data_IF_372517424394
#
_entry.id   IF_372517424394
#
_cell.length_a   1.000
_cell.length_b   1.000
_cell.length_c   1.000
_cell.angle_alpha   90.00
_cell.angle_beta   90.00
_cell.angle_gamma   90.00
#
_symmetry.space_group_name_H-M   'P 1'
#
loop_
_entity.id
_entity.type
_entity.pdbx_description
1 polymer ?
#
# COMPACT_ATOMS: atom_id res chain seq x y z
N UNK A 1 -23.58 4.73 2.97
CA UNK A 1 -22.28 4.61 3.19
C UNK A 1 -22.80 2.81 4.17
N UNK A 2 -21.58 1.66 3.56
CA UNK A 2 -21.84 0.52 4.55
C UNK A 2 -21.47 0.62 5.77
N UNK A 3 -21.83 -0.31 6.48
CA UNK A 3 -21.66 -0.60 8.21
C UNK A 3 -20.27 -1.68 7.72
N UNK A 4 -19.31 -1.35 9.14
CA UNK A 4 -18.23 -2.17 9.44
C UNK A 4 -18.74 -4.12 8.99
N UNK A 5 -19.98 -4.13 9.40
CA UNK A 5 -19.82 -5.85 9.20
C UNK A 5 -20.18 -5.71 7.53
N UNK A 6 -20.74 -5.07 6.86
CA UNK A 6 -20.76 -5.42 5.05
C UNK A 6 -19.43 -5.10 4.81
N UNK A 7 -18.69 -4.41 5.21
CA UNK A 7 -17.11 -3.76 4.48
C UNK A 7 -16.29 -4.75 4.73
N UNK A 8 -16.54 -5.57 5.90
CA UNK A 8 -15.53 -6.88 6.34
C UNK A 8 -16.09 -7.85 5.42
N UNK A 9 -17.20 -8.41 5.05
CA UNK A 9 -17.94 -9.46 4.13
C UNK A 9 -17.25 -9.14 2.86
N UNK A 10 -17.15 -7.79 2.01
CA UNK A 10 -17.09 -7.13 0.68
C UNK A 10 -15.55 -7.36 0.45
N UNK A 11 -15.14 -6.98 2.06
CA UNK A 11 -13.48 -7.10 1.69
C UNK A 11 -13.09 -8.85 1.79
N UNK A 12 -13.74 -9.49 2.15
CA UNK A 12 -13.27 -10.90 2.44
C UNK A 12 -13.41 -11.49 0.98
N UNK A 13 -14.60 -11.63 0.80
CA UNK A 13 -15.18 -11.97 -0.93
C UNK A 13 -14.25 -11.53 -1.48
N UNK A 14 -14.00 -10.26 -1.85
CA UNK A 14 -12.96 -9.43 -2.79
C UNK A 14 -11.22 -10.29 -2.60
N UNK A 15 -11.21 -10.13 -2.09
CA UNK A 15 -9.78 -10.93 -1.25
C UNK A 15 -9.51 -12.70 -1.67
N UNK A 16 -10.75 -13.28 -1.22
CA UNK A 16 -10.85 -14.52 -0.97
C UNK A 16 -10.41 -15.07 0.29
N UNK A 17 -10.91 -14.37 1.24
CA UNK A 17 -10.30 -15.09 2.80
C UNK A 17 -11.90 -15.12 3.53
N UNK A 18 -10.92 -15.73 4.13
CA UNK A 18 -12.58 -16.14 5.40
C UNK A 18 -13.27 -15.43 6.18
N UNK A 19 -14.11 -14.81 6.33
CA UNK A 19 -14.85 -13.80 6.84
C UNK A 19 -14.24 -13.70 8.32
N UNK A 20 -14.46 -14.55 9.47
CA UNK A 20 -14.07 -15.05 10.30
C UNK A 20 -13.12 -14.05 10.48
N UNK A 21 -12.09 -14.46 9.61
CA UNK A 21 -10.44 -13.59 9.78
C UNK A 21 -10.62 -12.29 10.03
N UNK A 22 -11.14 -11.68 8.57
CA UNK A 22 -11.24 -10.30 8.22
C UNK A 22 -11.91 -9.72 9.82
N UNK A 23 -13.19 -10.22 9.67
CA UNK A 23 -13.97 -9.49 11.13
C UNK A 23 -13.52 -9.59 12.32
N UNK A 24 -12.61 -10.56 12.75
CA UNK A 24 -11.91 -10.25 13.91
C UNK A 24 -10.79 -9.59 13.78
N UNK A 25 -9.97 -9.44 12.50
CA UNK A 25 -9.29 -8.43 12.13
C UNK A 25 -10.16 -6.87 12.55
N UNK A 26 -10.92 -6.53 11.70
CA UNK A 26 -11.65 -5.63 12.08
C UNK A 26 -11.97 -5.32 13.69
N UNK A 27 -12.09 -6.27 14.35
CA UNK A 27 -12.68 -6.25 16.04
C UNK A 27 -11.56 -5.92 16.45
N UNK A 28 -10.29 -6.26 16.56
CA UNK A 28 -8.92 -5.42 16.91
C UNK A 28 -8.13 -4.68 16.64
N UNK A 29 -8.15 -4.14 15.17
CA UNK A 29 -8.23 -2.55 15.02
C UNK A 29 -9.29 -2.08 15.66
N UNK A 30 -10.43 -2.11 15.82
CA UNK A 30 -11.28 -1.24 16.58
C UNK A 30 -11.08 -0.91 18.14
N UNK A 31 -10.86 -2.07 18.22
CA UNK A 31 -10.07 -2.44 20.01
C UNK A 31 -8.90 -1.43 20.51
N UNK A 32 -8.14 -1.09 19.18
CA UNK A 32 -6.92 -0.15 19.26
C UNK A 32 -7.44 0.95 19.32
N UNK A 33 -8.63 1.60 18.24
CA UNK A 33 -9.36 2.65 18.05
C UNK A 33 -8.80 3.06 16.87
N UNK A 34 -8.04 2.11 15.74
CA UNK A 34 -7.42 2.34 15.04
C UNK A 34 -8.80 2.62 13.72
N UNK A 35 -9.81 2.17 14.05
CA UNK A 35 -11.19 2.14 12.68
C UNK A 35 -12.36 2.89 13.54
N UNK A 36 -13.30 3.20 12.62
CA UNK A 36 -14.20 3.94 13.39
C UNK A 36 -15.19 2.81 14.22
N UNK A 37 -15.59 3.01 15.50
CA UNK A 37 -16.62 2.61 16.60
C UNK A 37 -17.56 2.25 15.94
N UNK A 38 -18.63 1.63 15.69
CA UNK A 38 -19.72 1.08 15.36
C UNK A 38 -20.60 1.83 16.63
N UNK A 39 -21.43 2.96 16.38
CA UNK A 39 -22.30 3.21 17.20
C UNK A 39 -23.47 1.95 17.15
N UNK A 40 -24.87 2.46 18.16
CA UNK A 40 -25.63 1.71 18.53
C UNK A 40 -27.10 2.50 17.98
N UNK A 41 -27.75 2.11 16.91
CA UNK A 41 -29.01 2.43 16.47
C UNK A 41 -29.18 2.76 15.16
N UNK A 42 -30.18 3.36 14.75
CA UNK A 42 -30.04 3.95 13.21
C UNK A 42 -29.20 5.00 12.88
N UNK A 43 -28.28 4.82 13.86
CA UNK A 43 -27.07 5.82 13.50
C UNK A 43 -25.51 4.99 13.93
N UNK A 44 -25.71 3.92 12.95
CA UNK A 44 -24.51 3.16 12.83
C UNK A 44 -23.63 3.50 12.19
N UNK A 45 -22.30 3.29 13.07
CA UNK A 45 -21.38 4.06 12.29
C UNK A 45 -20.86 3.51 10.81
N UNK A 46 -20.81 4.32 10.17
CA UNK A 46 -20.92 4.44 8.40
C UNK A 46 -19.33 4.66 8.29
N UNK A 47 -18.60 3.12 7.88
CA UNK A 47 -17.16 3.21 7.48
C UNK A 47 -16.43 4.22 6.33
N UNK A 48 -15.62 4.43 6.68
CA UNK A 48 -15.00 5.69 5.81
C UNK A 48 -14.01 5.21 4.20
N UNK A 49 -13.51 5.63 3.57
CA UNK A 49 -11.78 5.13 2.70
C UNK A 49 -10.82 4.92 3.65
N UNK A 50 -10.82 5.27 4.73
CA UNK A 50 -9.74 5.25 5.46
C UNK A 50 -9.83 4.00 6.59
N UNK A 51 -10.77 3.84 6.54
CA UNK A 51 -11.06 2.48 7.29
C UNK A 51 -11.03 1.09 6.43
N UNK A 52 -11.67 1.62 5.37
CA UNK A 52 -11.39 0.57 4.38
C UNK A 52 -9.50 0.01 4.00
N UNK A 53 -8.68 1.50 4.28
CA UNK A 53 -7.06 1.28 4.09
C UNK A 53 -6.70 0.74 4.69
N UNK A 54 -6.89 0.76 6.10
CA UNK A 54 -6.40 0.51 7.32
C UNK A 54 -6.79 -1.07 7.36
N UNK A 55 -8.14 -1.43 6.98
CA UNK A 55 -8.76 -3.44 7.36
C UNK A 55 -7.97 -3.65 6.00
N UNK A 56 -7.82 -3.38 4.37
CA UNK A 56 -6.85 -3.96 3.38
C UNK A 56 -5.32 -3.95 3.82
N UNK A 57 -4.42 -2.57 4.71
CA UNK A 57 -3.40 -2.63 5.07
C UNK A 57 -2.79 -4.00 6.39
N UNK A 58 -4.31 -4.00 7.30
CA UNK A 58 -3.81 -5.03 8.05
C UNK A 58 -3.74 -7.02 7.43
N UNK A 59 -4.80 -7.09 6.69
CA UNK A 59 -5.49 -8.10 6.22
C UNK A 59 -4.19 -8.86 5.28
N UNK A 60 -3.79 -7.84 4.01
CA UNK A 60 -2.75 -8.11 3.22
C UNK A 60 -1.24 -8.28 3.98
N UNK A 61 -1.03 -7.14 5.11
CA UNK A 61 0.18 -7.04 5.25
C UNK A 61 0.92 -7.87 6.65
N UNK A 62 -0.61 -8.58 7.64
CA UNK A 62 -0.31 -9.54 8.45
C UNK A 62 -0.94 -10.75 7.98
N UNK A 63 -0.01 -12.02 8.84
CA UNK A 63 -0.52 -13.30 8.80
C UNK A 63 -1.81 -13.49 9.58
N UNK A 64 -1.01 -12.77 11.15
CA UNK A 64 -2.08 -12.99 12.53
C UNK A 64 -3.14 -11.91 12.92
N UNK A 65 -3.78 -11.88 13.14
CA UNK A 65 -5.24 -10.85 13.59
C UNK A 65 -4.30 -10.18 14.44
N UNK A 66 -3.53 -10.91 15.70
CA UNK A 66 -2.81 -10.20 16.69
C UNK A 66 -1.96 -8.89 16.23
N UNK A 67 -1.03 -9.39 15.35
CA UNK A 67 0.36 -8.32 14.42
C UNK A 67 -0.33 -7.25 13.64
N UNK A 68 -1.77 -6.76 13.76
CA UNK A 68 -2.57 -5.74 12.37
C UNK A 68 -2.68 -5.24 13.27
N UNK A 69 -2.53 -4.56 14.67
CA UNK A 69 -2.54 -3.00 15.09
C UNK A 69 -1.12 -2.41 14.73
N UNK A 70 -0.31 -3.31 15.28
CA UNK A 70 1.67 -3.17 15.32
C UNK A 70 2.10 -2.93 13.92
N UNK A 71 1.28 -3.58 13.49
CA UNK A 71 1.05 -3.18 11.69
C UNK A 71 0.68 -2.08 11.06
N UNK A 72 -0.22 -1.61 11.91
CA UNK A 72 -0.86 -0.17 10.80
C UNK A 72 0.03 1.12 12.24
N UNK A 73 0.34 0.52 12.69
CA UNK A 73 1.22 2.46 13.50
C UNK A 73 2.37 2.23 12.77
N UNK A 74 2.75 0.91 12.57
CA UNK A 74 3.74 0.83 11.76
C UNK A 74 3.95 1.64 10.34
N UNK A 75 2.95 1.55 9.46
CA UNK A 75 2.09 1.66 8.43
C UNK A 75 2.08 3.33 8.99
N UNK A 76 1.43 3.43 9.66
CA UNK A 76 1.16 4.97 10.06
C UNK A 76 2.19 5.78 9.86
N UNK A 77 2.97 5.30 10.80
CA UNK A 77 4.50 6.12 11.22
C UNK A 77 5.80 5.98 9.83
N UNK A 78 5.37 4.88 8.74
CA UNK A 78 6.43 4.73 7.65
C UNK A 78 6.24 5.84 6.58
N UNK A 79 7.19 6.58 6.54
CA UNK A 79 7.23 7.32 5.31
C UNK A 79 7.53 6.83 3.45
N UNK A 80 7.19 7.52 2.94
CA UNK A 80 7.48 6.45 1.49
C UNK A 80 8.55 6.78 1.36
N UNK A 81 9.27 5.73 0.04
CA UNK A 81 10.79 6.02 -0.42
C UNK A 81 10.46 5.50 -1.66
N UNK A 82 10.54 6.29 -3.07
CA UNK A 82 10.90 5.73 -3.93
C UNK A 82 11.78 5.40 -4.60
N UNK A 83 11.93 3.73 -5.51
CA UNK A 83 12.59 3.66 -6.69
C UNK A 83 12.03 3.69 -7.63
N UNK A 84 12.30 5.09 -8.02
CA UNK A 84 12.45 5.17 -10.18
C UNK A 84 13.32 4.52 -10.70
N UNK A 85 12.35 3.40 -11.21
CA UNK A 85 12.93 2.58 -12.22
C UNK A 85 12.59 2.34 -13.87
N UNK A 86 13.40 3.44 -14.43
CA UNK A 86 13.29 3.56 -16.45
C UNK A 86 13.22 2.53 -16.91
N UNK A 87 12.55 1.08 -17.46
CA UNK A 87 12.49 0.36 -18.07
C UNK A 87 12.77 -1.18 -17.05
N UNK A 88 11.95 -2.57 -17.79
CA UNK A 88 12.26 -3.55 -17.55
C UNK A 88 13.76 -3.95 -17.37
N UNK A 89 15.13 -3.30 -18.59
CA UNK A 89 16.14 -3.92 -18.52
C UNK A 89 17.46 -3.25 -18.13
N UNK A 90 16.64 -1.89 -17.67
CA UNK A 90 18.00 -0.96 -17.24
C UNK A 90 18.08 -0.46 -16.10
N UNK A 91 19.00 -0.97 -15.48
CA UNK A 91 19.79 -0.13 -14.24
C UNK A 91 19.37 0.74 -14.05
N UNK A 92 19.11 0.97 -12.41
CA UNK A 92 18.40 2.30 -12.26
C UNK A 92 18.88 3.43 -12.92
N UNK A 93 18.48 4.60 -13.57
CA UNK A 93 18.97 5.55 -14.25
C UNK A 93 18.87 6.39 -13.08
N UNK A 94 20.15 6.56 -11.89
CA UNK A 94 20.18 7.25 -11.09
C UNK A 94 21.31 7.06 -10.26
N UNK A 95 22.03 7.98 -9.61
CA UNK A 95 23.11 7.54 -8.76
C UNK A 95 22.74 7.46 -7.43
N UNK A 96 23.23 6.10 -6.69
CA UNK A 96 22.41 5.81 -5.15
C UNK A 96 22.07 7.10 -4.28
N UNK A 97 22.61 8.44 -4.75
CA UNK A 97 22.62 9.24 -3.84
C UNK A 97 21.32 9.66 -4.75
N UNK A 98 20.57 10.19 -5.52
CA UNK A 98 19.28 10.20 -6.25
C UNK A 98 18.14 9.69 -5.84
N UNK A 99 18.70 8.33 -5.37
CA UNK A 99 17.56 7.68 -4.41
C UNK A 99 16.92 7.92 -2.96
N UNK A 100 18.02 9.06 -2.50
CA UNK A 100 17.42 9.50 -1.06
C UNK A 100 17.20 10.98 -1.21
N UNK A 101 17.29 11.71 -2.08
CA UNK A 101 16.86 13.37 -2.23
C UNK A 101 15.62 13.25 -2.54
N UNK A 102 15.16 13.94 -1.26
CA UNK A 102 13.67 14.27 -1.02
C UNK A 102 12.71 14.87 -2.10
N UNK A 103 13.21 14.15 -3.54
CA UNK A 103 11.89 14.90 -4.33
C UNK A 103 10.72 14.23 -4.62
N UNK A 104 9.28 15.26 -4.03
CA UNK A 104 8.34 14.73 -4.30
C UNK A 104 7.86 13.01 -4.52
N UNK A 105 7.68 12.37 -3.85
CA UNK A 105 7.96 10.91 -4.74
C UNK A 105 6.91 10.32 -5.46
N UNK A 106 6.12 11.09 -6.52
CA UNK A 106 5.23 10.43 -6.72
C UNK A 106 5.12 10.75 -7.76
N UNK A 107 5.21 10.53 -9.29
CA UNK A 107 4.85 10.99 -10.55
C UNK A 107 3.65 10.77 -11.23
N UNK A 108 2.51 11.04 -10.24
CA UNK A 108 1.09 10.16 -9.85
C UNK A 108 0.32 11.46 -10.96
N UNK A 109 0.72 12.62 -10.84
CA UNK A 109 0.51 13.67 -11.77
C UNK A 109 0.29 12.65 -13.24
N UNK A 110 0.86 11.96 -13.81
CA UNK A 110 0.75 11.64 -15.11
C UNK A 110 0.08 10.75 -15.22
N UNK A 111 -1.03 10.30 -13.86
CA UNK A 111 -1.86 9.41 -13.88
C UNK A 111 -3.31 10.15 -13.90
N UNK A 112 -2.94 11.29 -13.29
CA UNK A 112 -3.88 12.06 -13.06
C UNK A 112 -5.14 11.35 -11.59
N UNK A 113 -4.51 10.92 -10.68
CA UNK A 113 -4.91 10.56 -9.54
C UNK A 113 -4.63 11.68 -8.80
N UNK A 114 -5.80 12.77 -9.19
CA UNK A 114 -5.34 14.27 -7.91
C UNK A 114 -5.41 13.91 -5.83
N UNK A 115 -6.37 12.91 -6.19
CA UNK A 115 -6.46 12.78 -4.30
C UNK A 115 -5.02 12.05 -4.11
N UNK A 116 -4.52 11.36 -4.68
CA UNK A 116 -3.47 11.10 -4.38
C UNK A 116 -2.14 11.57 -4.87
N UNK A 117 -1.62 12.44 -5.99
CA UNK A 117 -0.70 13.90 -5.68
C UNK A 117 -0.89 14.52 -4.86
N UNK A 118 -2.19 14.68 -4.21
CA UNK A 118 -1.88 15.90 -3.45
C UNK A 118 -1.60 15.46 -2.16
N UNK A 119 -1.10 14.83 -1.78
CA UNK A 119 -0.51 13.74 -0.50
C UNK A 119 0.50 14.62 0.01
N UNK A 120 0.64 14.84 1.04
CA UNK A 120 2.04 15.08 1.97
C UNK A 120 2.98 14.44 1.18
N UNK A 121 4.51 15.12 1.08
CA UNK A 121 5.74 14.69 0.76
C UNK A 121 5.96 13.14 1.64
N UNK A 122 5.62 13.52 3.08
CA UNK A 122 5.85 12.78 4.12
C UNK A 122 4.35 11.35 4.52
N UNK A 123 3.33 11.31 2.99
CA UNK A 123 2.24 10.40 3.65
C UNK A 123 2.80 9.25 3.79
N UNK A 124 1.77 8.61 5.01
CA UNK A 124 2.15 6.91 4.95
C UNK A 124 1.48 5.66 4.04
N UNK A 125 1.47 4.51 4.04
CA UNK A 125 0.89 3.78 2.96
C UNK A 125 -0.75 3.63 2.63
N UNK A 126 -0.89 4.06 4.07
CA UNK A 126 -2.62 3.90 4.46
C UNK A 126 -3.41 5.73 3.88
N UNK A 127 -2.38 6.48 3.71
CA UNK A 127 -2.57 7.72 3.45
C UNK A 127 -3.06 7.64 1.84
N UNK A 128 -1.72 6.99 1.13
CA UNK A 128 -2.10 6.38 -0.19
C UNK A 128 -3.10 5.53 -0.80
N UNK A 129 -3.24 5.03 0.50
CA UNK A 129 -4.38 3.10 -0.15
C UNK A 129 -5.62 3.98 0.06
N UNK A 130 -6.07 4.85 1.13
CA UNK A 130 -7.70 5.48 1.35
C UNK A 130 -7.72 7.18 0.02
N UNK A 131 -6.30 7.68 -0.54
CA UNK A 131 -6.81 8.24 -1.48
C UNK A 131 -6.69 7.31 -2.54
N UNK A 132 -6.94 6.46 -2.87
CA UNK A 132 -6.85 5.53 -3.59
C UNK A 132 -8.21 4.82 -4.15
N UNK A 133 -8.93 4.40 -3.06
CA UNK A 133 -10.18 3.57 -2.59
C UNK A 133 -11.01 5.28 -2.70
N UNK A 134 -11.06 6.26 -2.13
CA UNK A 134 -11.57 7.19 -2.86
C UNK A 134 -11.66 7.83 -4.30
N UNK A 135 -10.65 7.69 -4.53
CA UNK A 135 -10.51 7.80 -6.27
C UNK A 135 -11.52 7.04 -6.89
N UNK A 136 -10.82 5.93 -6.78
CA UNK A 136 -11.77 4.64 -7.38
C UNK A 136 -13.34 4.38 -6.67
N UNK A 137 -13.89 4.95 -6.28
CA UNK A 137 -15.27 4.73 -5.32
C UNK A 137 -16.09 5.87 -5.83
N UNK A 138 -15.17 7.04 -5.68
CA UNK A 138 -16.45 8.79 -6.36
C UNK A 138 -16.10 8.57 -8.22
N UNK A 139 -14.86 8.60 -8.70
CA UNK A 139 -14.89 7.94 -10.04
C UNK A 139 -15.80 7.08 -10.70
N UNK A 140 -16.55 7.14 -11.89
CA UNK A 140 -16.48 6.41 -13.09
C UNK A 140 -15.48 6.20 -13.15
N UNK A 141 -14.87 5.77 -13.60
CA UNK A 141 -13.67 4.71 -13.66
C UNK A 141 -13.77 4.69 -15.29
N UNK A 142 -13.82 5.76 -15.49
CA UNK A 142 -13.38 6.14 -17.33
C UNK A 142 -11.96 6.22 -16.96
N UNK A 143 -10.81 5.58 -17.82
CA UNK A 143 -9.46 6.06 -18.36
C UNK A 143 -9.92 7.06 -18.99
N UNK A 144 -11.46 7.35 -19.73
CA UNK A 144 -11.29 8.48 -20.79
C UNK A 144 -11.19 9.63 -19.99
N UNK A 145 -10.42 10.95 -19.89
CA UNK A 145 -10.13 12.08 -19.71
C UNK A 145 -11.60 12.88 -20.07
N UNK A 146 -12.29 13.14 -18.90
CA UNK A 146 -13.10 14.43 -18.27
C UNK A 146 -12.65 15.36 -19.70
N UNK A 147 -13.42 16.12 -20.44
CA UNK A 147 -13.28 17.18 -21.76
C UNK A 147 -12.81 18.15 -20.48
N UNK A 148 -13.53 18.44 -19.77
CA UNK A 148 -12.56 19.21 -18.39
C UNK A 148 -11.50 19.12 -18.28
N UNK A 149 -10.20 18.21 -18.10
CA UNK A 149 -9.73 18.22 -17.64
C UNK A 149 -8.26 19.27 -18.05
N UNK A 150 -7.81 20.06 -18.10
CA UNK A 150 -7.08 21.25 -18.80
C UNK A 150 -5.53 20.22 -18.87
N UNK A 151 -5.07 19.16 -17.84
CA UNK A 151 -4.29 18.24 -19.08
C UNK A 151 -4.66 16.83 -19.20
N UNK A 152 -5.05 16.10 -20.57
CA UNK A 152 -4.88 15.12 -20.57
C UNK A 152 -3.81 14.21 -20.03
N UNK A 153 -4.56 13.41 -19.29
CA UNK A 153 -3.70 11.89 -19.03
C UNK A 153 -2.12 11.16 -19.51
N UNK A 154 -0.98 11.44 -18.78
CA UNK A 154 -0.31 11.20 -20.47
C UNK A 154 0.10 9.60 -20.12
N UNK A 155 -0.56 8.89 -19.29
CA UNK A 155 -0.25 7.32 -19.33
C UNK A 155 -1.76 7.25 -19.66
N UNK A 156 -1.68 5.83 -19.95
CA UNK A 156 -3.01 4.74 -19.80
C UNK A 156 -2.49 4.11 -19.02
N UNK A 157 -3.33 3.52 -18.04
CA UNK A 157 -2.73 2.76 -16.81
C UNK A 157 -3.67 1.25 -17.25
N UNK A 158 -2.40 0.64 -17.99
CA UNK A 158 -2.93 -0.87 -18.45
C UNK A 158 -3.39 -2.00 -17.05
N UNK A 159 -2.28 -1.74 -16.30
CA UNK A 159 -2.58 -2.50 -14.65
C UNK A 159 -1.60 -1.49 -13.48
N UNK A 160 -2.32 -1.70 -12.28
CA UNK A 160 -2.44 -1.55 -11.25
C UNK A 160 -2.03 -2.45 -10.29
N UNK A 161 -0.60 -2.96 -9.76
CA UNK A 161 -0.40 -4.27 -8.84
C UNK A 161 -0.45 -3.30 -7.89
N UNK A 162 -1.08 -3.57 -6.62
CA UNK A 162 -1.06 -3.41 -4.78
C UNK A 162 0.00 -4.89 -4.67
N UNK A 163 1.05 -4.64 -4.50
CA UNK A 163 2.30 -6.00 -3.60
C UNK A 163 2.21 -5.37 -2.50
N UNK A 164 1.76 -6.60 -1.55
CA UNK A 164 2.09 -6.62 -0.08
C UNK A 164 3.23 -7.31 -0.18
N UNK A 165 4.51 -7.23 -0.32
CA UNK A 165 6.11 -7.83 -0.32
C UNK A 165 6.23 -7.54 1.14
N UNK A 166 6.78 -8.36 1.86
CA UNK A 166 7.58 -8.13 2.93
C UNK A 166 9.43 -9.02 2.42
N UNK A 167 10.09 -7.96 1.35
CA UNK A 167 11.30 -8.83 1.27
C UNK A 167 12.40 -8.31 2.28
N UNK A 168 12.25 -7.02 2.87
CA UNK A 168 12.89 -7.12 4.09
C UNK A 168 11.63 -6.87 5.58
N UNK A 169 12.77 -6.90 6.78
CA UNK A 169 12.20 -6.23 7.82
C UNK A 169 11.60 -4.83 7.91
N UNK A 170 12.24 -4.20 6.89
CA UNK A 170 12.51 -2.70 6.84
C UNK A 170 10.71 -2.23 5.59
N UNK A 171 10.81 -3.22 4.58
CA UNK A 171 9.83 -2.80 3.52
C UNK A 171 8.78 -3.66 4.29
N UNK A 172 7.50 -2.62 4.07
CA UNK A 172 6.26 -3.26 4.70
C UNK A 172 4.91 -3.58 3.32
N UNK A 173 5.67 -2.25 2.53
CA UNK A 173 4.62 -2.29 1.38
C UNK A 173 5.62 -1.95 0.02
N UNK A 174 5.16 -2.63 -1.09
CA UNK A 174 5.31 -2.18 -2.20
C UNK A 174 3.89 -1.87 -3.48
N UNK A 175 4.39 -0.73 -4.13
CA UNK A 175 3.32 -0.53 -4.53
C UNK A 175 3.70 -0.43 -6.51
N UNK A 176 3.70 -1.42 -6.69
CA UNK A 176 3.92 -1.79 -8.65
C UNK A 176 2.88 -1.15 -9.41
N UNK A 177 3.39 -0.44 -10.72
CA UNK A 177 2.59 0.40 -11.60
C UNK A 177 3.32 -0.05 -12.79
N UNK A 178 2.32 -0.73 -14.07
CA UNK A 178 2.44 -1.10 -14.82
C UNK A 178 1.47 -0.23 -15.98
N UNK A 179 2.46 0.53 -17.08
CA UNK A 179 0.80 0.99 -17.92
C UNK A 179 2.07 1.49 -19.35
N UNK A 180 1.29 1.83 -20.23
CA UNK A 180 1.54 2.47 -21.52
C UNK A 180 1.29 4.13 -21.06
N UNK A 181 2.31 5.12 -22.06
CA UNK A 181 1.94 5.95 -22.38
C UNK A 181 1.11 6.64 -23.16
N UNK A 182 0.30 7.50 -23.16
CA UNK A 182 -0.38 8.07 -24.76
C UNK A 182 0.67 7.70 -25.99
N UNK A 183 2.05 7.58 -26.05
CA UNK A 183 2.31 7.05 -26.90
C UNK A 183 2.90 5.96 -26.68
N UNK A 184 2.62 5.02 -26.20
CA UNK A 184 2.87 3.57 -26.12
C UNK A 184 4.18 3.16 -25.91
N UNK A 185 4.76 4.27 -25.24
CA UNK A 185 6.12 3.42 -24.02
C UNK A 185 5.48 2.81 -22.86
N UNK A 186 5.95 1.74 -22.26
CA UNK A 186 6.08 1.45 -21.74
C UNK A 186 6.60 2.28 -20.07
N UNK A 187 5.74 2.24 -19.50
CA UNK A 187 5.69 3.08 -18.01
C UNK A 187 5.66 1.41 -16.89
N UNK A 188 6.90 1.90 -16.23
CA UNK A 188 7.14 1.03 -15.05
C UNK A 188 7.34 1.78 -13.84
N UNK A 189 6.77 2.04 -12.45
CA UNK A 189 6.93 2.65 -11.41
C UNK A 189 6.70 1.76 -10.60
N UNK A 190 7.85 1.90 -9.09
CA UNK A 190 7.46 0.85 -8.01
C UNK A 190 8.08 1.74 -6.66
N UNK A 191 7.10 1.49 -5.91
CA UNK A 191 7.59 2.74 -4.45
C UNK A 191 7.45 1.61 -3.40
N UNK A 192 8.31 1.83 -2.52
CA UNK A 192 8.42 1.10 -0.96
C UNK A 192 7.93 2.08 0.11
N UNK A 193 7.19 1.09 1.04
CA UNK A 193 7.02 1.95 2.44
C UNK A 193 8.01 1.16 3.13
N UNK A 194 8.36 1.99 3.91
CA UNK A 194 9.18 1.51 5.42
C UNK A 194 9.25 2.60 6.61
N UNK A 195 9.98 1.67 7.60
CA UNK A 195 9.73 2.92 8.67
C UNK A 195 11.62 3.34 8.47
N UNK A 196 11.48 4.57 9.16
CA UNK A 196 12.82 5.75 9.02
C UNK A 196 14.23 4.67 9.59
N UNK A 197 13.77 3.56 10.51
CA UNK A 197 14.66 3.25 11.22
C UNK A 197 14.83 2.11 10.82
N UNK A 198 16.35 2.06 9.85
CA UNK A 198 16.84 0.25 10.04
C UNK A 198 17.28 -0.03 11.24
N UNK A 199 16.42 -0.49 12.46
CA UNK A 199 16.75 -1.32 13.34
C UNK A 199 16.35 -2.39 12.84
N UNK A 200 17.81 -2.92 12.73
CA UNK A 200 18.15 -4.55 12.49
C UNK A 200 17.51 -5.27 14.00
N UNK A 201 16.26 -5.82 13.77
CA UNK A 201 16.03 -7.60 14.78
C UNK A 201 16.61 -7.70 15.17
N UNK A 202 17.89 -7.69 15.91
CA UNK A 202 18.73 -8.88 16.19
C UNK A 202 18.26 -9.74 17.39
N UNK A 203 17.17 -10.07 17.94
CA UNK A 203 16.96 -10.93 18.46
C UNK A 203 16.45 -12.85 18.02
N UNK A 204 16.96 -12.37 16.61
CA UNK A 204 16.31 -13.54 15.94
C UNK A 204 17.42 -14.21 15.55
N UNK A 205 18.48 -13.28 15.46
CA UNK A 205 19.80 -13.61 14.92
C UNK A 205 20.66 -13.94 15.65
N UNK A 206 21.44 -15.28 15.34
CA UNK A 206 22.19 -16.36 15.95
C UNK A 206 23.59 -15.47 16.31
N UNK A 207 24.47 -15.59 16.86
CA UNK A 207 25.50 -15.12 17.37
C UNK A 207 26.34 -15.56 16.20
N UNK A 208 26.18 -16.72 15.39
CA UNK A 208 26.80 -16.76 14.08
C UNK A 208 26.44 -16.05 13.33
N UNK A 209 25.02 -15.47 13.00
CA UNK A 209 24.55 -14.57 12.03
C UNK A 209 25.23 -13.18 12.47
N UNK A 210 25.18 -12.89 13.67
CA UNK A 210 25.71 -11.76 14.11
C UNK A 210 27.81 -11.17 14.11
N UNK A 211 28.26 -12.54 13.49
CA UNK A 211 30.06 -12.88 13.54
C UNK A 211 29.43 -12.54 11.81
N UNK A 212 29.01 -12.89 11.34
CA UNK A 212 28.79 -13.13 9.91
C UNK A 212 28.39 -11.54 9.43
N UNK A 213 27.44 -10.95 10.01
CA UNK A 213 27.25 -9.68 9.59
C UNK A 213 28.30 -8.17 10.20
N UNK A 214 28.60 -8.52 11.25
CA UNK A 214 30.09 -7.78 11.32
C UNK A 214 31.60 -8.08 10.37
N UNK A 215 31.71 -9.33 10.10
CA UNK A 215 32.59 -9.38 9.53
C UNK A 215 32.68 -8.99 8.00
N UNK A 216 31.49 -8.73 7.56
CA UNK A 216 30.98 -8.26 5.95
C UNK A 216 30.73 -6.94 5.78
N UNK A 217 30.20 -6.44 7.24
CA UNK A 217 30.10 -4.92 6.94
C UNK A 217 31.40 -4.18 6.88
N UNK A 218 32.81 -4.74 7.19
CA UNK A 218 34.49 -4.41 6.64
C UNK A 218 34.44 -4.00 4.83
N UNK A 219 33.53 -4.39 4.05
CA UNK A 219 33.77 -4.38 2.85
C UNK A 219 32.48 -4.97 1.78
N UNK A 220 31.45 -3.12 1.97
CA UNK A 220 30.79 -2.31 1.34
C UNK A 220 29.34 -3.34 0.79
N UNK A 221 28.31 -3.52 1.11
CA UNK A 221 26.79 -3.23 -0.14
C UNK A 221 26.27 -4.49 -0.35
N UNK A 222 25.74 -5.46 0.47
CA UNK A 222 24.12 -5.95 0.60
C UNK A 222 24.08 -6.90 0.94
N UNK A 223 23.24 -6.85 2.18
CA UNK A 223 22.78 -8.35 2.62
C UNK A 223 21.75 -8.61 2.33
N UNK A 224 21.42 -10.09 1.76
CA UNK A 224 20.03 -10.77 1.77
C UNK A 224 20.07 -11.24 3.37
N UNK A 225 19.26 -10.61 4.08
CA UNK A 225 18.20 -11.26 4.93
C UNK A 225 17.31 -12.53 4.87
N UNK A 226 17.77 -13.76 5.57
CA UNK A 226 17.05 -14.77 5.19
C UNK A 226 15.32 -14.85 5.88
N UNK A 227 14.23 -14.68 4.45
CA UNK A 227 12.92 -14.51 4.31
C UNK A 227 12.32 -15.69 4.99
N UNK A 228 13.00 -16.21 6.13
CA UNK A 228 11.83 -17.55 7.12
C UNK A 228 10.75 -17.15 7.16
N UNK A 229 10.23 -16.11 7.37
CA UNK A 229 8.70 -15.76 8.02
C UNK A 229 8.42 -15.26 6.95
N UNK A 230 8.91 -14.70 5.26
CA UNK A 230 7.89 -13.53 4.86
C UNK A 230 7.55 -14.04 3.62
N UNK A 231 6.84 -15.30 4.14
CA UNK A 231 5.65 -15.92 3.19
C UNK A 231 4.68 -15.73 2.52
N UNK A 232 4.09 -14.67 3.21
CA UNK A 232 2.89 -13.87 2.62
C UNK A 232 2.67 -12.61 1.89
N UNK A 233 3.02 -12.96 0.08
CA UNK A 233 3.01 -12.19 -0.52
C UNK A 233 1.66 -12.48 -1.01
N UNK A 234 0.59 -11.22 -0.71
CA UNK A 234 -0.38 -10.74 -0.87
C UNK A 234 -0.21 -9.61 -1.96
N UNK A 235 -0.61 -10.22 -3.30
CA UNK A 235 -1.21 -9.01 -4.29
C UNK A 235 -2.80 -8.99 -4.47
N UNK A 236 -3.39 -7.49 -5.10
CA UNK A 236 -3.97 -7.32 -5.81
C UNK A 236 -4.51 -5.75 -6.51
N UNK A 237 -5.14 -6.36 -7.51
CA UNK A 237 -4.91 -5.34 -8.61
C UNK A 237 -5.54 -4.11 -8.27
N UNK A 238 -6.22 -2.88 -9.32
CA UNK A 238 -6.85 -2.13 -9.11
C UNK A 238 -8.19 -2.13 -9.17
N UNK A 239 -8.34 -3.42 -9.53
CA UNK A 239 -9.47 -4.05 -9.88
C UNK A 239 -10.08 -4.38 -8.22
N UNK A 240 -9.84 -5.02 -7.43
CA UNK A 240 -9.68 -4.90 -6.25
C UNK A 240 -10.36 -3.68 -5.27
N UNK A 241 -9.27 -2.84 -5.44
CA UNK A 241 -9.31 -0.91 -5.15
C UNK A 241 -10.46 -0.52 -5.83
N UNK A 242 -11.02 -0.88 -6.68
CA UNK A 242 -12.05 -0.55 -7.20
C UNK A 242 -13.28 -0.55 -7.03
N UNK A 243 -13.34 -1.91 -7.21
CA UNK A 243 -14.46 -2.48 -6.21
C UNK A 243 -15.39 -2.47 -4.84
N UNK A 244 -14.04 -2.31 -3.98
CA UNK A 244 -14.09 -1.69 -2.71
C UNK A 244 -14.31 -0.21 -2.32
N UNK A 245 -13.70 0.47 -3.59
CA UNK A 245 -13.71 1.95 -3.08
C UNK A 245 -15.48 2.33 -3.53
N UNK A 246 -15.72 1.47 -4.17
CA UNK A 246 -17.68 1.34 -5.36
C UNK A 246 -18.18 1.66 -4.41
N UNK A 247 -18.32 -0.05 -3.46
CA UNK A 247 -18.67 -0.09 -2.36
C UNK A 247 -18.99 0.84 -1.45
N UNK A 248 -17.37 1.25 -0.39
CA UNK A 248 -17.38 2.59 0.21
C UNK A 248 -18.44 3.37 0.22
N UNK A 249 -18.65 4.11 -1.34
CA UNK A 249 -19.05 5.07 -2.04
C UNK A 249 -19.93 5.15 -2.02
N UNK A 250 -20.94 3.38 -1.70
CA UNK A 250 -21.83 3.62 -1.82
C UNK A 250 -22.81 3.31 -3.17
N UNK A 251 -21.72 2.92 -3.95
CA UNK A 251 -22.35 2.89 -5.85
C UNK A 251 -22.93 1.88 -5.71
N UNK A 252 -22.84 0.53 -5.56
CA UNK A 252 -22.75 -0.87 -5.04
C UNK A 252 -23.46 -1.54 -4.40
N UNK A 253 -24.60 -0.94 -3.67
CA UNK A 253 -25.27 -1.69 -2.91
C UNK A 253 -27.04 -1.47 -3.15
#
# INVERSE_FOLDING_TARGET
MPTPGQLTKKVAHTLGLEDASVANAWRVLREHGLVTKGGRGRSAATVTDRDAAILITAICGCDTVKGAADLIARAASGTAFSHYYRGWDSEPVGSERDLYETSPIWKMDRMGISQVCNLPGSHSFVDLLQGMIGFMGGARYSTDPTDEAEKKPVLQVERLDFIFSFESPNEIFSLTIKGKSVDGELYYEAQKYGGRSIQYDLRNVTDEGRSEMRDRHSSSKNVLLRTGDLNTVRSFGNTTIAEIGRFVAGVDQ
#
